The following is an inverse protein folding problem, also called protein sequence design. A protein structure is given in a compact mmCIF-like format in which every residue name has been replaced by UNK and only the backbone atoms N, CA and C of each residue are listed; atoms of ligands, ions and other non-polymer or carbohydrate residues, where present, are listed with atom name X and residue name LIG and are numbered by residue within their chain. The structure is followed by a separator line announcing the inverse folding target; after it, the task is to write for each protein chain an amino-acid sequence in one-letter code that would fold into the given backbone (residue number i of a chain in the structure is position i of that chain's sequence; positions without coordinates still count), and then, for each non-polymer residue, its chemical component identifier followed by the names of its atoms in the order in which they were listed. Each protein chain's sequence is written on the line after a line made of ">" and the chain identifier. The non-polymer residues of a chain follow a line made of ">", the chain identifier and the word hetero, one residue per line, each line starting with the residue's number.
data_IF_843880509054
#
_entry.id   IF_843880509054
#
_cell.length_a   1.000
_cell.length_b   1.000
_cell.length_c   1.000
_cell.angle_alpha   90.00
_cell.angle_beta   90.00
_cell.angle_gamma   90.00
#
_symmetry.space_group_name_H-M   'P 1'
#
loop_
_entity.id
_entity.type
_entity.pdbx_description
1 polymer ?
#
# COMPACT_ATOMS: atom_id res chain seq x y z
N UNK A 1 -7.53 -12.17 20.65
CA UNK A 1 -9.05 -12.30 20.01
C UNK A 1 -10.06 -11.52 19.15
N UNK A 2 -10.22 -10.36 19.84
CA UNK A 2 -10.74 -8.94 19.22
C UNK A 2 -9.64 -8.47 18.37
N UNK A 3 -8.40 -7.93 18.61
CA UNK A 3 -8.05 -7.31 17.29
C UNK A 3 -7.77 -8.20 16.40
N UNK A 4 -7.28 -9.78 16.37
CA UNK A 4 -7.25 -10.24 14.97
C UNK A 4 -8.99 -10.25 14.30
N UNK A 5 -9.73 -10.50 14.79
CA UNK A 5 -11.03 -10.71 14.22
C UNK A 5 -11.27 -9.51 13.71
N UNK A 6 -11.54 -7.92 14.22
CA UNK A 6 -11.63 -6.59 13.20
C UNK A 6 -10.46 -6.52 12.07
N UNK A 7 -9.01 -6.77 12.76
CA UNK A 7 -8.30 -6.86 11.13
C UNK A 7 -8.54 -7.61 10.03
N UNK A 8 -8.96 -8.50 10.30
CA UNK A 8 -9.53 -9.99 9.22
C UNK A 8 -10.66 -8.73 8.85
N UNK A 9 -11.83 -8.48 9.87
CA UNK A 9 -13.22 -8.12 8.95
C UNK A 9 -12.63 -6.99 8.36
N UNK A 10 -12.28 -5.58 8.61
CA UNK A 10 -11.29 -4.84 8.07
C UNK A 10 -11.08 -5.13 6.57
N UNK A 11 -10.31 -6.15 6.86
CA UNK A 11 -8.99 -6.43 5.46
C UNK A 11 -10.38 -7.45 4.60
N UNK A 12 -11.09 -8.01 4.72
CA UNK A 12 -12.09 -8.67 4.02
C UNK A 12 -13.05 -7.88 3.31
N UNK A 13 -13.52 -6.68 3.70
CA UNK A 13 -14.46 -5.47 3.57
C UNK A 13 -13.36 -5.13 2.22
N UNK A 14 -12.57 -4.61 3.11
CA UNK A 14 -11.34 -4.01 1.94
C UNK A 14 -11.13 -4.26 0.60
N UNK A 15 -10.95 -5.71 0.59
CA UNK A 15 -10.39 -6.80 -0.13
C UNK A 15 -11.73 -7.29 -1.44
N UNK A 16 -13.05 -6.84 -0.76
CA UNK A 16 -13.87 -7.57 -1.47
C UNK A 16 -14.40 -5.97 -2.35
N UNK A 17 -14.04 -4.46 -1.65
CA UNK A 17 -14.31 -2.99 -2.29
C UNK A 17 -13.33 -3.28 -3.37
N UNK A 18 -12.14 -3.34 -2.76
CA UNK A 18 -10.97 -3.41 -4.13
C UNK A 18 -11.23 -3.87 -5.16
N UNK A 19 -11.22 -5.16 -5.08
CA UNK A 19 -11.56 -6.36 -5.80
C UNK A 19 -12.86 -6.10 -7.09
N UNK A 20 -14.00 -5.75 -6.40
CA UNK A 20 -14.78 -5.16 -7.59
C UNK A 20 -14.59 -3.87 -8.22
N UNK A 21 -13.31 -3.78 -8.51
CA UNK A 21 -12.76 -2.45 -8.78
C UNK A 21 -11.51 -2.69 -9.76
N UNK A 22 -11.10 -4.19 -9.68
CA UNK A 22 -9.82 -4.67 -10.30
C UNK A 22 -9.04 -4.70 -9.71
N UNK A 23 -8.93 -4.22 -7.97
CA UNK A 23 -7.64 -4.41 -7.51
C UNK A 23 -7.48 -5.45 -6.03
N UNK A 24 -6.24 -5.98 -6.12
CA UNK A 24 -6.00 -6.91 -5.05
C UNK A 24 -4.96 -6.34 -4.15
N UNK A 25 -5.79 -6.19 -2.85
CA UNK A 25 -4.59 -5.94 -1.55
C UNK A 25 -4.05 -6.87 -1.17
N UNK A 26 -2.89 -7.01 -1.34
CA UNK A 26 -2.62 -8.69 -1.27
C UNK A 26 -1.97 -8.05 0.77
N UNK A 27 -1.82 -7.07 1.26
CA UNK A 27 -1.39 -6.91 2.71
C UNK A 27 -1.59 -5.42 2.97
N UNK A 28 -1.88 -5.44 4.33
CA UNK A 28 -1.68 -3.90 4.80
C UNK A 28 -1.25 -4.32 6.66
N UNK A 29 -0.97 -3.07 6.86
CA UNK A 29 -0.53 -2.87 8.32
C UNK A 29 -1.78 -1.87 8.70
N UNK A 30 -2.53 -2.11 10.16
CA UNK A 30 -3.12 -1.73 10.81
C UNK A 30 -2.71 -1.11 12.13
N UNK A 31 -3.27 0.04 12.73
CA UNK A 31 -2.45 0.77 13.81
C UNK A 31 -3.99 0.70 14.84
N UNK A 32 -4.01 0.41 16.02
CA UNK A 32 -5.42 0.24 17.09
C UNK A 32 -5.00 1.05 18.32
N UNK A 33 -5.44 1.91 18.71
CA UNK A 33 -5.34 2.33 20.36
C UNK A 33 -6.32 1.93 21.43
N UNK A 34 -6.46 2.33 22.12
CA UNK A 34 -7.12 2.17 22.82
C UNK A 34 -7.76 3.15 24.01
N UNK A 35 -8.67 3.96 23.55
CA UNK A 35 -9.28 4.78 24.25
C UNK A 35 -10.94 4.45 25.14
N UNK A 36 -10.71 4.71 26.81
CA UNK A 36 -11.96 4.66 27.41
C UNK A 36 -12.25 3.40 27.46
N UNK A 37 -11.39 2.50 27.25
CA UNK A 37 -11.24 1.23 27.46
C UNK A 37 -11.88 0.26 25.59
N UNK A 38 -12.16 1.42 25.47
CA UNK A 38 -12.51 0.63 23.59
C UNK A 38 -11.34 0.66 22.63
N UNK A 39 -11.68 -0.06 21.89
CA UNK A 39 -10.28 0.20 20.85
C UNK A 39 -10.86 0.76 19.37
N UNK A 40 -9.94 1.86 19.20
CA UNK A 40 -10.44 2.40 18.58
C UNK A 40 -8.84 2.35 16.69
N UNK A 41 -9.19 2.54 15.66
CA UNK A 41 -9.02 2.54 14.36
C UNK A 41 -7.84 3.87 14.85
N UNK A 42 -6.85 3.43 14.44
CA UNK A 42 -6.25 4.89 14.34
C UNK A 42 -5.36 5.07 13.14
N UNK A 43 -4.16 5.87 13.24
CA UNK A 43 -3.06 5.97 11.75
C UNK A 43 -3.94 6.20 10.50
N UNK A 44 -3.20 5.84 9.59
CA UNK A 44 -3.64 6.17 8.14
C UNK A 44 -4.19 4.22 7.38
N UNK A 45 -4.84 4.00 7.27
CA UNK A 45 -5.58 2.89 6.72
C UNK A 45 -6.09 2.53 5.16
N UNK A 46 -5.41 1.68 4.91
CA UNK A 46 -5.65 1.37 2.99
C UNK A 46 -5.13 2.25 2.12
N UNK A 47 -3.53 2.87 2.74
CA UNK A 47 -3.28 3.98 1.99
C UNK A 47 -2.24 2.99 1.08
N UNK A 48 -1.55 3.75 -0.22
CA UNK A 48 -0.51 2.91 -0.77
C UNK A 48 0.90 3.11 0.07
N UNK A 49 0.75 3.79 1.21
CA UNK A 49 1.78 3.86 1.99
C UNK A 49 1.96 2.28 2.76
N UNK A 50 1.17 1.85 3.90
CA UNK A 50 0.51 1.04 4.77
C UNK A 50 0.02 -0.25 4.17
N UNK A 51 -0.57 -0.38 2.75
CA UNK A 51 -0.86 -1.60 1.89
C UNK A 51 0.16 -1.73 1.07
N UNK A 52 0.03 -2.98 0.05
CA UNK A 52 0.05 -3.37 -1.73
C UNK A 52 -0.57 -3.50 -2.11
N UNK A 53 -1.11 -2.54 -3.27
CA UNK A 53 -2.39 -2.53 -4.60
C UNK A 53 -1.39 -3.37 -5.58
N UNK A 54 -2.15 -4.22 -6.34
CA UNK A 54 -2.01 -4.93 -7.16
C UNK A 54 -2.93 -5.05 -8.47
N UNK A 55 -2.58 -4.65 -9.42
CA UNK A 55 -3.82 -4.46 -10.63
C UNK A 55 -3.75 -6.08 -10.50
N UNK A 56 -5.30 -6.35 -10.68
CA UNK A 56 -5.75 -7.92 -10.81
C UNK A 56 -5.58 -9.04 -12.31
N UNK A 57 -5.98 -7.84 -13.35
CA UNK A 57 -5.43 -8.11 -14.66
C UNK A 57 -3.64 -8.57 -14.70
N UNK A 58 -3.12 -8.12 -14.14
CA UNK A 58 -1.41 -8.23 -14.22
C UNK A 58 -1.10 -9.07 -13.88
N UNK A 59 -1.91 -9.80 -12.47
CA UNK A 59 -1.15 -10.56 -11.38
C UNK A 59 -0.40 -11.93 -11.69
N UNK A 60 -0.14 -12.27 -11.57
CA UNK A 60 0.65 -13.39 -11.70
C UNK A 60 1.52 -14.01 -10.63
N UNK A 61 1.27 -15.30 -9.97
CA UNK A 61 1.84 -16.02 -9.27
C UNK A 61 3.59 -16.26 -9.14
N UNK A 62 4.33 -16.41 -8.08
CA UNK A 62 6.02 -16.48 -8.40
C UNK A 62 7.22 -15.82 -9.07
N UNK A 63 6.56 -14.42 -9.35
CA UNK A 63 7.23 -13.57 -9.57
C UNK A 63 7.01 -12.34 -8.84
N UNK A 64 7.74 -11.19 -8.81
CA UNK A 64 7.32 -9.92 -8.60
C UNK A 64 6.24 -9.12 -9.22
N UNK A 65 5.22 -8.18 -8.17
CA UNK A 65 3.59 -7.76 -9.07
C UNK A 65 4.40 -6.34 -9.41
N UNK A 66 3.78 -6.04 -10.19
CA UNK A 66 3.12 -4.36 -10.65
C UNK A 66 2.52 -3.93 -9.56
N UNK A 67 2.82 -2.60 -8.60
CA UNK A 67 2.20 -2.18 -7.53
C UNK A 67 2.06 -0.70 -7.71
N UNK A 68 0.85 0.16 -7.27
CA UNK A 68 0.29 1.31 -6.79
C UNK A 68 0.78 1.92 -5.64
N UNK A 69 2.05 1.05 -5.07
CA UNK A 69 2.83 1.39 -3.88
C UNK A 69 4.37 2.19 -3.90
N UNK A 70 4.88 2.51 -2.82
CA UNK A 70 6.27 2.85 -2.47
C UNK A 70 7.38 2.08 -3.77
N UNK A 71 6.93 1.09 -4.46
CA UNK A 71 7.85 -0.04 -5.61
C UNK A 71 8.57 1.03 -6.13
N UNK A 72 7.54 1.54 -7.02
CA UNK A 72 8.86 3.00 -7.85
C UNK A 72 10.05 3.43 -7.39
N UNK A 73 9.51 4.15 -6.13
CA UNK A 73 10.56 4.38 -5.21
C UNK A 73 12.07 3.18 -4.44
N UNK A 74 10.99 2.44 -4.60
CA UNK A 74 12.30 0.83 -4.11
C UNK A 74 12.93 0.29 -5.38
N UNK A 75 12.52 0.27 -6.25
CA UNK A 75 12.99 -0.15 -7.81
C UNK A 75 14.40 0.65 -7.70
N UNK A 76 13.61 2.19 -8.13
CA UNK A 76 14.57 3.11 -8.65
C UNK A 76 16.09 3.24 -7.54
N UNK A 77 16.04 3.32 -6.36
CA UNK A 77 16.88 2.69 -5.35
C UNK A 77 17.69 1.95 -5.37
N UNK A 78 17.22 0.37 -5.84
CA UNK A 78 17.56 -0.45 -6.37
C UNK A 78 18.96 -0.51 -7.14
N UNK A 79 18.50 0.37 -7.60
CA UNK A 79 19.70 0.46 -8.51
C UNK A 79 20.89 1.37 -8.90
N UNK A 80 21.05 2.34 -7.68
CA UNK A 80 21.72 3.08 -7.12
C UNK A 80 22.60 2.45 -6.68
N UNK A 81 24.12 2.87 -6.70
CA UNK A 81 25.03 2.29 -5.64
C UNK A 81 25.04 2.93 -4.58
N UNK A 82 24.07 2.74 -3.55
CA UNK A 82 23.33 3.16 -2.11
C UNK A 82 23.32 2.05 -1.60
N UNK A 83 24.43 2.05 -0.03
CA UNK A 83 24.04 0.59 0.45
C UNK A 83 23.31 1.10 1.65
N UNK A 84 22.34 1.71 1.34
CA UNK A 84 20.96 1.98 2.05
C UNK A 84 21.46 2.61 3.40
N UNK A 85 22.87 3.43 3.33
CA UNK A 85 22.69 4.56 4.71
C UNK A 85 22.37 5.28 4.60
N UNK A 86 22.20 6.30 5.44
CA UNK A 86 21.21 7.57 5.69
C UNK A 86 22.65 8.72 5.50
N UNK A 87 22.73 9.54 4.88
CA UNK A 87 21.19 10.08 4.21
C UNK A 87 20.87 9.22 3.10
N UNK A 88 19.91 9.45 2.59
CA UNK A 88 19.29 8.85 1.34
C UNK A 88 19.83 10.00 0.35
N UNK A 89 19.64 9.20 -1.23
CA UNK A 89 20.17 9.78 -2.32
C UNK A 89 18.54 10.62 -2.60
N UNK A 90 18.88 11.66 -3.60
CA UNK A 90 17.94 12.73 -3.93
C UNK A 90 17.53 12.03 -4.54
N UNK A 91 15.84 12.09 -4.81
CA UNK A 91 15.24 11.33 -5.86
C UNK A 91 14.98 12.75 -6.90
N UNK A 92 14.72 11.75 -8.12
CA UNK A 92 15.05 12.60 -9.48
C UNK A 92 13.25 12.93 -9.52
N UNK A 93 13.15 14.01 -10.45
CA UNK A 93 12.04 14.31 -10.67
C UNK A 93 11.18 13.71 -11.23
N UNK A 94 11.08 12.90 -11.92
CA UNK A 94 10.93 11.88 -12.45
C UNK A 94 10.03 11.00 -11.98
N UNK A 95 11.12 10.19 -11.15
CA UNK A 95 10.85 9.22 -9.96
C UNK A 95 9.69 9.87 -9.30
N UNK A 96 10.37 11.02 -8.31
CA UNK A 96 8.66 11.71 -8.12
C UNK A 96 7.48 11.88 -8.44
N UNK A 97 7.37 12.24 -9.47
CA UNK A 97 6.03 12.72 -10.45
C UNK A 97 5.43 11.38 -10.76
N UNK A 98 6.22 10.24 -11.01
CA UNK A 98 5.87 8.79 -11.34
C UNK A 98 5.36 8.24 -9.90
N UNK A 99 5.60 8.72 -8.92
CA UNK A 99 5.57 8.27 -7.56
C UNK A 99 3.87 8.63 -7.24
N UNK A 100 3.98 9.73 -7.57
CA UNK A 100 2.58 10.96 -7.68
C UNK A 100 1.86 9.75 -7.90
N UNK A 101 2.02 10.14 -9.77
CA UNK A 101 1.20 9.74 -10.22
C UNK A 101 0.22 8.06 -10.31
N UNK A 102 1.06 7.44 -9.84
CA UNK A 102 0.49 6.05 -8.88
C UNK A 102 -0.10 6.37 -8.33
N UNK A 103 -0.37 7.19 -6.58
CA UNK A 103 -0.79 6.96 -5.89
C UNK A 103 -2.17 8.02 -6.20
N UNK A 104 -2.09 9.21 -7.22
CA UNK A 104 -3.28 9.63 -7.90
C UNK A 104 -4.48 8.55 -8.78
N UNK A 105 -3.47 7.63 -9.49
CA UNK A 105 -4.30 6.67 -9.95
C UNK A 105 -4.99 5.42 -9.04
N UNK A 106 -4.39 5.10 -7.68
CA UNK A 106 -5.01 3.93 -7.14
C UNK A 106 -6.78 4.70 -6.29
N UNK A 107 -6.07 6.29 -5.90
CA UNK A 107 -7.25 6.90 -5.36
C UNK A 107 -8.53 7.25 -6.15
N UNK A 108 -7.99 7.32 -7.61
CA UNK A 108 -9.03 7.79 -8.27
C UNK A 108 -9.84 6.01 -8.52
N UNK A 109 -9.08 4.99 -8.69
CA UNK A 109 -9.77 3.45 -8.81
C UNK A 109 -10.71 3.43 -7.43
N UNK A 110 -9.92 3.60 -6.52
CA UNK A 110 -11.08 3.26 -5.12
C UNK A 110 -11.99 3.58 -4.62
N UNK A 111 -11.91 5.11 -5.43
CA UNK A 111 -13.28 5.95 -4.54
C UNK A 111 -14.47 6.73 -5.94
N UNK A 112 -13.99 5.60 -7.04
CA UNK A 112 -14.92 6.17 -8.10
C UNK A 112 -16.12 5.16 -7.89
#
# INVERSE_FOLDING_TARGET
>A
LKLKSLSLDIFKRATETAGSKGIIIADTKMEFGIRDGEIILIDELLTPDSSRFWPQDEYEPGRGQNSFDKQIVRDYLLTLDWDKTAPGPELSQEIVRKTAERYEEILEILTS
#
